data_IF_815451404701
#
_entry.id   IF_815451404701
#
_cell.length_a   1.000
_cell.length_b   1.000
_cell.length_c   1.000
_cell.angle_alpha   90.00
_cell.angle_beta   90.00
_cell.angle_gamma   90.00
#
_symmetry.space_group_name_H-M   'P 1'
#
loop_
_entity.id
_entity.type
_entity.pdbx_description
1 polymer ?
#
# COMPACT_ATOMS: atom_id res chain seq x y z
N UNK A 1 24.21 13.57 -4.14
CA UNK A 1 24.02 11.95 -3.89
C UNK A 1 22.24 11.83 -4.16
N UNK A 2 21.38 13.28 -4.33
CA UNK A 2 20.21 13.30 -4.92
C UNK A 2 19.43 12.84 -3.89
N UNK A 3 19.76 12.01 -2.75
CA UNK A 3 18.96 12.06 -1.15
C UNK A 3 18.45 13.42 -0.25
N UNK A 4 16.99 13.20 -0.32
CA UNK A 4 16.71 14.27 0.68
C UNK A 4 16.64 13.74 2.00
N UNK A 5 16.86 14.70 3.13
CA UNK A 5 16.71 13.75 4.51
C UNK A 5 14.89 14.14 4.76
N UNK A 6 14.41 13.59 5.50
CA UNK A 6 13.09 13.19 5.80
C UNK A 6 12.85 14.47 6.81
N UNK A 7 11.41 15.60 6.44
CA UNK A 7 11.73 16.27 7.13
C UNK A 7 10.72 15.64 8.56
N UNK A 8 9.97 14.67 8.49
CA UNK A 8 8.96 14.20 9.46
C UNK A 8 10.01 12.58 9.87
N UNK A 9 9.31 12.36 10.90
CA UNK A 9 9.98 10.55 11.85
C UNK A 9 9.27 10.10 10.96
N UNK A 10 9.70 8.66 10.20
CA UNK A 10 9.00 7.28 9.81
C UNK A 10 7.75 7.14 10.16
N UNK A 11 7.53 6.76 11.42
CA UNK A 11 6.53 6.34 12.16
C UNK A 11 5.51 7.24 11.86
N UNK A 12 5.61 8.67 11.63
CA UNK A 12 4.34 9.67 11.83
C UNK A 12 4.14 9.85 9.93
N UNK A 13 5.16 9.57 9.17
CA UNK A 13 4.99 9.13 7.53
C UNK A 13 4.15 8.16 7.47
N UNK A 14 4.54 7.32 8.00
CA UNK A 14 3.70 5.94 8.31
C UNK A 14 2.28 5.87 8.02
N UNK A 15 1.89 6.74 9.27
CA UNK A 15 0.69 6.71 10.03
C UNK A 15 -0.43 7.93 8.68
N UNK A 16 0.64 8.87 9.04
CA UNK A 16 -0.17 9.91 7.59
C UNK A 16 -0.19 10.11 5.93
N UNK A 17 0.76 9.19 6.27
CA UNK A 17 0.93 9.60 4.68
C UNK A 17 0.84 7.76 3.93
N UNK A 18 0.94 6.47 5.18
CA UNK A 18 0.98 5.30 4.52
C UNK A 18 2.28 5.01 3.88
N UNK A 19 3.45 5.71 4.04
CA UNK A 19 4.91 5.74 3.38
C UNK A 19 5.06 4.78 4.55
N UNK A 20 5.65 3.10 3.77
CA UNK A 20 6.02 2.39 4.97
C UNK A 20 8.33 2.84 5.11
N UNK A 21 8.55 2.89 5.89
CA UNK A 21 9.91 3.27 6.45
C UNK A 21 10.96 2.24 5.68
N UNK A 22 11.70 2.55 4.76
CA UNK A 22 12.64 1.86 3.83
C UNK A 22 14.30 1.28 5.12
N UNK A 23 13.97 0.27 5.27
CA UNK A 23 15.47 -0.55 6.52
C UNK A 23 16.22 -0.52 5.12
N UNK A 24 17.32 0.37 5.64
CA UNK A 24 18.63 0.15 4.49
C UNK A 24 19.66 -0.60 4.86
N UNK A 25 19.78 -1.57 3.98
CA UNK A 25 20.66 -2.63 4.26
C UNK A 25 21.79 -2.28 3.33
N UNK A 26 22.26 -1.21 3.09
CA UNK A 26 23.39 -0.68 2.34
C UNK A 26 23.05 -0.03 1.47
N UNK A 27 22.23 0.30 0.64
CA UNK A 27 21.71 1.36 -0.40
C UNK A 27 21.82 2.54 -0.30
N UNK A 28 21.93 3.35 1.06
CA UNK A 28 22.38 4.62 0.84
C UNK A 28 23.89 4.55 0.81
N UNK A 29 24.93 3.35 1.11
CA UNK A 29 25.88 3.24 1.08
C UNK A 29 26.71 3.18 -0.62
N UNK A 30 26.11 2.73 -1.37
CA UNK A 30 25.69 2.56 -2.85
C UNK A 30 25.46 3.95 -3.54
N UNK A 31 24.84 4.55 -3.14
CA UNK A 31 24.37 5.79 -3.21
C UNK A 31 25.46 6.97 -3.09
N UNK A 32 25.90 6.92 -2.05
CA UNK A 32 27.05 8.04 -1.69
C UNK A 32 28.23 6.75 -2.41
N UNK A 33 28.41 6.16 -2.82
CA UNK A 33 29.65 5.66 -3.43
C UNK A 33 29.53 6.16 -4.71
N UNK A 34 28.49 6.47 -5.47
CA UNK A 34 27.84 6.42 -6.64
C UNK A 34 27.62 5.45 -7.32
N UNK A 35 27.54 4.17 -7.06
CA UNK A 35 27.44 2.77 -7.66
C UNK A 35 26.10 2.69 -8.29
N UNK A 36 24.89 3.95 -7.41
CA UNK A 36 23.41 3.97 -8.35
C UNK A 36 23.26 5.37 -7.93
N UNK A 37 23.07 5.64 -8.46
CA UNK A 37 22.30 7.03 -9.30
C UNK A 37 21.19 7.18 -8.79
N UNK A 38 21.06 8.93 -8.50
CA UNK A 38 19.22 8.58 -8.01
C UNK A 38 18.62 9.93 -9.22
N UNK A 39 17.53 9.60 -9.68
CA UNK A 39 17.03 10.40 -10.69
C UNK A 39 16.00 11.16 -10.11
N UNK A 40 15.43 12.43 -10.66
CA UNK A 40 14.26 12.79 -10.40
C UNK A 40 13.02 11.89 -11.11
N UNK A 41 11.69 12.03 -10.84
CA UNK A 41 10.20 11.27 -10.98
C UNK A 41 10.40 11.22 -12.88
N UNK A 42 10.53 10.17 -12.83
CA UNK A 42 9.97 9.65 -14.26
C UNK A 42 8.93 10.41 -15.31
N UNK A 43 9.04 11.17 -16.26
CA UNK A 43 7.99 12.03 -16.82
C UNK A 43 7.41 10.51 -17.96
N UNK A 44 8.57 10.02 -18.75
CA UNK A 44 8.20 9.12 -19.65
C UNK A 44 9.15 8.26 -20.33
N UNK A 45 9.01 6.97 -20.73
CA UNK A 45 9.63 6.01 -21.00
C UNK A 45 9.67 6.40 -23.08
N UNK A 46 10.56 6.29 -23.29
CA UNK A 46 11.33 6.98 -24.76
C UNK A 46 11.55 5.26 -25.03
N UNK A 47 11.59 5.19 -26.95
CA UNK A 47 12.56 4.01 -27.51
C UNK A 47 13.93 4.05 -26.68
N UNK A 48 14.59 4.71 -26.39
CA UNK A 48 16.01 4.52 -26.02
C UNK A 48 16.43 4.67 -24.58
N UNK A 49 15.58 4.87 -23.39
CA UNK A 49 15.45 5.03 -22.13
C UNK A 49 14.58 5.76 -21.57
N UNK A 50 14.77 6.77 -20.73
CA UNK A 50 13.97 6.99 -20.01
C UNK A 50 14.23 9.19 -19.91
N UNK A 51 13.05 9.22 -19.83
CA UNK A 51 12.95 11.26 -19.40
C UNK A 51 12.71 11.07 -17.81
N UNK A 52 13.40 12.14 -17.52
CA UNK A 52 12.87 12.86 -16.17
C UNK A 52 12.34 14.47 -15.90
N UNK A 53 11.85 14.25 -14.90
CA UNK A 53 10.90 15.41 -14.51
C UNK A 53 12.14 16.94 -14.62
N UNK A 54 13.18 16.76 -14.28
CA UNK A 54 14.17 17.81 -15.17
C UNK A 54 14.53 18.25 -16.39
N UNK A 55 13.67 17.17 -17.26
CA UNK A 55 14.28 17.10 -18.64
C UNK A 55 15.49 16.44 -19.15
N UNK A 56 15.87 16.04 -18.19
CA UNK A 56 17.31 15.39 -18.78
C UNK A 56 16.70 13.33 -19.23
N UNK A 57 17.50 13.24 -19.98
CA UNK A 57 17.52 11.72 -20.71
C UNK A 57 18.46 11.03 -20.50
N UNK A 58 18.58 9.47 -20.14
CA UNK A 58 19.40 8.71 -19.90
C UNK A 58 18.79 7.34 -20.95
N UNK A 59 19.82 6.68 -21.09
CA UNK A 59 19.85 5.04 -21.64
C UNK A 59 19.52 3.99 -20.32
N UNK A 60 18.62 2.94 -20.77
CA UNK A 60 18.05 2.37 -19.99
C UNK A 60 18.24 0.77 -20.75
N UNK A 61 18.77 -0.28 -20.24
CA UNK A 61 18.70 -1.64 -20.91
C UNK A 61 17.50 -2.33 -20.22
N UNK A 62 17.10 -2.15 -19.07
CA UNK A 62 15.85 -2.47 -18.48
C UNK A 62 15.65 -1.31 -17.40
N UNK A 63 13.81 -1.63 -17.26
CA UNK A 63 13.12 -0.50 -16.19
C UNK A 63 12.19 -1.98 -15.44
N UNK A 64 12.75 -1.79 -14.71
CA UNK A 64 11.73 -2.54 -13.20
C UNK A 64 11.19 -1.70 -13.04
N UNK A 65 9.61 -1.69 -12.93
CA UNK A 65 8.43 -1.26 -12.07
C UNK A 65 8.22 -1.74 -11.04
N UNK A 66 9.15 -0.90 -9.96
CA UNK A 66 8.78 -1.20 -8.41
C UNK A 66 7.41 0.07 -7.41
N UNK A 67 6.27 0.44 -8.49
CA UNK A 67 5.89 1.35 -7.91
C UNK A 67 4.56 1.10 -6.82
N UNK A 68 4.73 0.11 -6.28
CA UNK A 68 3.64 -0.21 -5.32
C UNK A 68 1.99 -0.96 -6.10
N UNK A 69 1.22 -1.33 -5.27
CA UNK A 69 -0.34 -1.78 -5.94
C UNK A 69 -1.12 -0.86 -5.55
N UNK A 70 -2.09 -0.83 -6.36
CA UNK A 70 -3.39 -0.04 -5.44
C UNK A 70 -4.60 -1.04 -5.09
N UNK A 71 -5.67 -1.09 -3.64
CA UNK A 71 -5.82 -2.15 -3.76
C UNK A 71 -6.94 -2.48 -4.60
N UNK A 72 -7.56 -1.51 -5.80
CA UNK A 72 -8.49 -1.00 -7.15
C UNK A 72 -9.91 -1.88 -6.53
N UNK A 73 -10.41 -1.63 -5.48
CA UNK A 73 -11.37 -2.17 -5.12
C UNK A 73 -13.11 -1.70 -5.17
N UNK A 74 -12.97 -0.68 -5.53
CA UNK A 74 -14.21 -0.29 -6.65
C UNK A 74 -14.21 -0.67 -7.95
N UNK A 75 -13.10 -1.23 -8.86
CA UNK A 75 -13.12 -1.91 -9.61
C UNK A 75 -13.72 -3.52 -9.57
N UNK A 76 -13.43 -4.11 -8.35
CA UNK A 76 -13.43 -5.26 -8.10
C UNK A 76 -15.49 -5.48 -7.26
N UNK A 77 -15.72 -3.98 -7.07
CA UNK A 77 -17.21 -4.20 -6.59
C UNK A 77 -17.75 -2.92 -7.26
N UNK A 78 -17.75 -2.86 -8.77
CA UNK A 78 -18.44 -1.67 -9.38
C UNK A 78 -19.61 -1.47 -9.03
N UNK A 79 -20.27 -1.90 -8.74
CA UNK A 79 -21.83 -1.84 -7.86
C UNK A 79 -22.18 -1.97 -6.70
N UNK A 80 -21.11 -1.74 -5.86
CA UNK A 80 -21.18 -1.49 -4.67
C UNK A 80 -20.34 -0.19 -3.88
N UNK A 81 -21.66 0.35 -3.49
CA UNK A 81 -20.61 1.53 -2.38
C UNK A 81 -20.09 1.23 -1.47
N UNK A 82 -19.14 1.01 -1.55
CA UNK A 82 -17.69 0.72 -0.55
C UNK A 82 -17.16 1.81 -0.07
N UNK A 83 -17.05 1.89 1.57
CA UNK A 83 -16.75 3.07 2.51
C UNK A 83 -15.35 2.57 2.25
N UNK A 84 -14.71 3.43 1.49
CA UNK A 84 -13.26 3.78 1.35
C UNK A 84 -12.44 4.61 1.72
N UNK A 85 -11.24 5.18 2.01
CA UNK A 85 -10.81 6.40 2.21
C UNK A 85 -10.12 6.66 0.86
N UNK A 86 -9.63 7.79 0.51
CA UNK A 86 -8.68 8.79 -0.50
C UNK A 86 -7.93 7.82 -1.38
N UNK A 87 -7.33 6.75 -0.71
CA UNK A 87 -6.45 5.95 -1.16
C UNK A 87 -7.30 4.21 -1.80
N UNK A 88 -8.51 4.50 -1.38
CA UNK A 88 -9.10 3.25 -2.02
C UNK A 88 -9.21 2.30 -0.80
N UNK A 89 -8.39 2.25 0.39
CA UNK A 89 -8.68 1.97 1.75
C UNK A 89 -9.31 1.24 2.63
N UNK A 90 -10.38 0.42 2.82
CA UNK A 90 -11.49 0.28 3.64
C UNK A 90 -11.05 0.86 4.91
N UNK A 91 -12.15 1.67 5.37
CA UNK A 91 -12.67 2.54 6.30
C UNK A 91 -12.67 1.34 7.33
N UNK A 92 -13.62 0.63 6.97
CA UNK A 92 -13.54 -0.37 8.20
C UNK A 92 -13.37 -2.16 8.09
N UNK A 93 -12.83 -2.84 9.31
CA UNK A 93 -12.15 -4.09 8.71
C UNK A 93 -14.07 -4.94 8.67
N UNK A 94 -14.74 -4.82 8.88
CA UNK A 94 -16.13 -5.22 8.67
C UNK A 94 -17.12 -4.51 8.12
N UNK A 95 -18.07 -5.07 6.98
CA UNK A 95 -18.97 -4.31 6.33
C UNK A 95 -20.43 -4.66 7.37
N UNK A 96 -21.45 -3.28 7.14
CA UNK A 96 -22.35 -3.33 7.80
C UNK A 96 -23.65 -2.95 7.00
N UNK A 97 -24.94 -3.48 7.76
CA UNK A 97 -25.89 -3.14 7.02
C UNK A 97 -25.97 -4.05 5.18
N UNK A 98 -26.14 -3.40 4.32
CA UNK A 98 -25.79 -3.77 3.08
C UNK A 98 -24.88 -4.56 2.10
N UNK A 99 -23.41 -4.74 3.44
CA UNK A 99 -22.60 -5.00 3.51
C UNK A 99 -21.88 -6.31 4.39
N UNK A 100 -22.90 -6.44 5.07
CA UNK A 100 -22.91 -7.63 6.15
C UNK A 100 -22.78 -8.94 5.58
N UNK A 101 -21.30 -9.47 6.45
CA UNK A 101 -20.91 -10.88 5.65
C UNK A 101 -19.27 -10.26 4.68
N UNK A 102 -19.61 -8.98 4.22
CA UNK A 102 -17.97 -8.87 3.54
C UNK A 102 -17.12 -8.01 4.85
N UNK A 103 -15.94 -8.61 4.20
CA UNK A 103 -14.54 -8.48 5.55
C UNK A 103 -13.77 -8.32 4.96
N UNK A 104 -12.63 -7.07 5.12
CA UNK A 104 -11.69 -6.47 4.40
C UNK A 104 -10.33 -6.71 5.63
N UNK A 105 -9.43 -7.55 5.29
CA UNK A 105 -8.38 -7.90 6.18
C UNK A 105 -7.03 -7.52 5.26
N UNK A 106 -5.94 -7.04 6.36
CA UNK A 106 -4.99 -6.63 5.56
C UNK A 106 -4.60 -5.22 5.10
N UNK A 107 -5.77 -4.53 4.69
CA UNK A 107 -5.59 -3.25 3.65
C UNK A 107 -4.91 -1.89 4.55
N UNK A 108 -5.37 -1.98 6.17
CA UNK A 108 -4.46 -1.03 6.36
C UNK A 108 -2.80 -0.96 7.09
N UNK A 109 -1.92 -0.39 5.78
CA UNK A 109 -0.99 -0.38 5.42
C UNK A 109 0.03 0.88 6.71
N UNK A 110 -0.98 1.56 8.09
CA UNK A 110 -0.76 2.38 8.47
C UNK A 110 0.01 1.95 10.24
N UNK A 111 -0.01 0.94 10.31
CA UNK A 111 0.21 -0.23 11.58
C UNK A 111 1.64 -0.31 11.46
N UNK A 112 2.33 -0.19 12.21
CA UNK A 112 3.76 -0.99 11.89
C UNK A 112 3.96 -2.28 11.98
N UNK A 113 4.85 -2.73 11.54
CA UNK A 113 5.21 -4.21 11.58
C UNK A 113 4.62 -5.14 10.21
N UNK A 114 4.13 -4.16 9.28
CA UNK A 114 3.79 -4.80 8.04
C UNK A 114 2.45 -5.40 8.12
N UNK A 115 1.97 -5.74 6.48
CA UNK A 115 1.09 -6.57 6.55
C UNK A 115 0.55 -7.63 7.20
N UNK A 116 1.48 -8.27 7.45
CA UNK A 116 1.21 -9.94 8.00
C UNK A 116 1.06 -9.88 9.51
N UNK A 117 1.36 -8.72 10.32
CA UNK A 117 0.88 -8.37 11.24
C UNK A 117 -0.58 -7.72 11.77
N UNK A 118 -0.86 -7.08 10.72
CA UNK A 118 -1.81 -6.03 10.37
C UNK A 118 -2.97 -7.57 10.41
N UNK A 119 -3.12 -7.95 9.33
CA UNK A 119 -4.34 -9.55 9.41
C UNK A 119 -4.09 -10.68 10.67
N UNK A 120 -2.81 -10.95 11.03
CA UNK A 120 -2.72 -11.26 12.35
C UNK A 120 -3.61 -10.38 13.58
N UNK A 121 -3.65 -9.50 13.75
CA UNK A 121 -4.25 -8.27 14.49
C UNK A 121 -5.97 -8.31 13.88
N UNK A 122 -6.12 -9.02 12.79
CA UNK A 122 -7.74 -8.27 12.33
C UNK A 122 -8.42 -9.82 12.25
N UNK A 123 -7.84 -10.99 11.83
CA UNK A 123 -8.48 -11.90 11.36
C UNK A 123 -9.05 -13.21 12.79
N UNK A 124 -8.59 -12.80 14.04
CA UNK A 124 -9.68 -13.33 14.89
C UNK A 124 -10.86 -12.76 14.75
N UNK A 125 -10.70 -11.80 15.25
CA UNK A 125 -12.59 -10.61 15.31
C UNK A 125 -12.99 -10.72 13.79
N UNK A 126 -12.49 -10.87 12.80
CA UNK A 126 -13.56 -11.39 11.62
C UNK A 126 -14.18 -12.84 12.18
N UNK A 127 -13.40 -13.95 12.29
CA UNK A 127 -13.59 -15.64 12.71
C UNK A 127 -14.52 -15.43 13.35
N UNK A 128 -14.86 -14.34 14.56
CA UNK A 128 -15.51 -14.48 15.39
C UNK A 128 -17.09 -13.83 14.89
N UNK A 129 -16.86 -13.13 14.48
CA UNK A 129 -18.07 -12.32 13.90
C UNK A 129 -18.68 -13.60 12.34
N UNK A 130 -18.22 -14.01 11.75
CA UNK A 130 -18.13 -15.10 10.92
C UNK A 130 -19.02 -16.28 11.74
N UNK A 131 -18.18 -17.03 13.03
CA UNK A 131 -18.82 -17.94 13.80
C UNK A 131 -20.46 -17.33 14.54
N UNK A 132 -20.26 -16.19 15.00
CA UNK A 132 -21.67 -15.51 15.51
C UNK A 132 -22.75 -15.27 14.36
N UNK A 133 -22.41 -15.14 13.39
CA UNK A 133 -23.41 -15.04 12.24
C UNK A 133 -24.38 -16.66 11.86
N UNK A 134 -23.48 -17.37 11.90
CA UNK A 134 -23.66 -19.25 12.01
C UNK A 134 -24.61 -19.86 12.43
N UNK A 135 -24.38 -19.13 14.11
CA UNK A 135 -25.10 -19.50 15.18
C UNK A 135 -26.63 -18.67 14.65
N UNK A 136 -26.20 -17.75 14.90
CA UNK A 136 -28.00 -17.12 15.07
C UNK A 136 -28.67 -17.16 13.16
N UNK A 137 -28.27 -17.47 12.22
CA UNK A 137 -28.20 -17.85 10.39
C UNK A 137 -29.09 -19.23 11.00
N UNK A 138 -28.48 -20.13 11.90
CA UNK A 138 -29.29 -21.53 11.53
C UNK A 138 -30.37 -21.72 12.90
N UNK A 139 -31.02 -20.82 13.46
CA UNK A 139 -32.00 -20.60 14.33
C UNK A 139 -33.64 -20.49 13.29
N UNK A 140 -33.20 -20.43 12.66
CA UNK A 140 -34.34 -19.29 10.95
C UNK A 140 -34.76 -20.54 10.20
N UNK A 141 -34.51 -21.36 10.05
CA UNK A 141 -34.73 -23.31 9.11
C UNK A 141 -35.19 -23.57 10.01
#
# INVERSE_FOLDING_TARGET
>A
HGLRSASVSPLRQLREEGKTPVIDVGTVKRIKAGDIQVYPGIQRLTGGGVRFADGSEHPFDTVLLATGYDPALGELFPHTALPLDERGIPLQVSGEGALEGLHFVGFDVRQPGGLLRTIAQQAPGVADRISMRQVNGGRHA
#
